data_IF_690191484142
#
_entry.id   IF_690191484142
#
_cell.length_a   1.000
_cell.length_b   1.000
_cell.length_c   1.000
_cell.angle_alpha   90.00
_cell.angle_beta   90.00
_cell.angle_gamma   90.00
#
_symmetry.space_group_name_H-M   'P 1'
#
loop_
_entity.id
_entity.type
_entity.pdbx_description
1 polymer ?
#
# COMPACT_ATOMS: atom_id res chain seq x y z
N UNK A 1 -8.55 -13.93 22.65
CA UNK A 1 -9.41 -14.24 21.60
C UNK A 1 -9.26 -14.25 20.52
N UNK A 2 -9.04 -15.45 19.67
CA UNK A 2 -8.76 -15.51 18.06
C UNK A 2 -9.25 -14.41 16.91
N UNK A 3 -8.97 -13.53 16.69
CA UNK A 3 -9.07 -12.43 15.92
C UNK A 3 -9.54 -12.78 14.53
N UNK A 4 -10.75 -12.77 13.79
CA UNK A 4 -11.27 -13.57 12.73
C UNK A 4 -10.96 -13.77 11.63
N UNK A 5 -9.87 -12.71 11.46
CA UNK A 5 -8.96 -12.55 10.07
C UNK A 5 -7.31 -12.88 10.44
N UNK A 6 -7.37 -12.51 11.54
CA UNK A 6 -5.82 -12.68 11.91
C UNK A 6 -5.28 -14.11 12.49
N UNK A 7 -6.23 -14.94 12.84
CA UNK A 7 -5.70 -15.91 14.11
C UNK A 7 -5.54 -15.31 15.54
N UNK A 8 -3.74 -15.99 15.42
CA UNK A 8 -3.00 -16.11 16.85
C UNK A 8 -2.25 -14.33 16.11
N UNK A 9 -2.18 -14.24 15.27
CA UNK A 9 -1.18 -13.31 14.51
C UNK A 9 -1.64 -11.94 14.55
N UNK A 10 -0.49 -10.99 14.53
CA UNK A 10 -0.82 -9.67 15.07
C UNK A 10 -0.77 -8.72 13.39
N UNK A 11 -1.36 -7.68 12.95
CA UNK A 11 -0.80 -7.05 12.06
C UNK A 11 0.47 -6.66 12.11
N UNK A 12 1.34 -7.33 10.89
CA UNK A 12 2.61 -6.92 10.23
C UNK A 12 2.17 -6.21 8.96
N UNK A 13 1.98 -4.76 8.80
CA UNK A 13 1.41 -4.01 8.26
C UNK A 13 2.75 -3.74 7.09
N UNK A 14 3.22 -4.01 5.57
CA UNK A 14 4.01 -3.18 4.67
C UNK A 14 3.53 -1.99 4.15
N UNK A 15 3.98 -0.91 4.25
CA UNK A 15 3.84 0.43 3.96
C UNK A 15 4.12 0.15 2.36
N UNK A 16 3.66 0.23 1.14
CA UNK A 16 3.65 0.52 -0.04
C UNK A 16 3.76 1.78 -0.54
N UNK A 17 4.53 2.39 -0.66
CA UNK A 17 4.79 3.74 -1.16
C UNK A 17 4.89 3.87 -3.25
N UNK A 18 3.56 4.32 -3.69
CA UNK A 18 3.01 4.05 -4.98
C UNK A 18 4.71 4.70 -6.19
N UNK A 19 5.65 5.62 -5.40
CA UNK A 19 6.75 5.99 -6.72
C UNK A 19 7.60 4.77 -6.43
N UNK A 20 7.91 3.90 -5.49
CA UNK A 20 8.86 3.15 -5.59
C UNK A 20 8.94 1.71 -6.23
N UNK A 21 7.35 1.41 -6.61
CA UNK A 21 6.97 0.57 -7.20
C UNK A 21 6.33 0.33 -8.63
N UNK A 22 6.70 1.47 -9.37
CA UNK A 22 6.46 1.81 -10.80
C UNK A 22 4.86 1.72 -10.71
N UNK A 23 4.25 1.30 -12.01
CA UNK A 23 2.99 1.57 -12.38
C UNK A 23 2.08 0.48 -11.39
N UNK A 24 0.72 0.83 -11.23
CA UNK A 24 -0.18 0.12 -10.13
C UNK A 24 -0.32 -1.41 -10.77
N UNK A 25 0.08 -1.55 -12.29
CA UNK A 25 -0.20 -2.24 -12.73
C UNK A 25 1.09 -3.53 -12.60
N UNK A 26 1.91 -3.00 -11.42
CA UNK A 26 3.21 -4.07 -11.40
C UNK A 26 3.18 -4.15 -10.01
N UNK A 27 2.45 -3.63 -9.25
CA UNK A 27 2.23 -3.47 -7.80
C UNK A 27 1.72 -4.94 -7.35
N UNK A 28 1.34 -5.75 -8.18
CA UNK A 28 1.45 -6.93 -7.41
C UNK A 28 2.06 -7.86 -8.43
N UNK A 29 3.35 -7.59 -8.26
CA UNK A 29 4.44 -8.68 -8.93
C UNK A 29 5.11 -8.41 -7.46
N UNK A 30 4.99 -7.68 -6.81
CA UNK A 30 5.20 -7.32 -5.38
C UNK A 30 4.98 -8.43 -4.26
N UNK A 31 3.79 -8.93 -4.41
CA UNK A 31 3.00 -9.34 -3.33
C UNK A 31 3.69 -10.37 -2.89
N UNK A 32 4.07 -11.73 -3.12
CA UNK A 32 5.05 -12.53 -3.08
C UNK A 32 6.67 -12.54 -2.20
N UNK A 33 7.01 -11.28 -2.28
CA UNK A 33 8.22 -11.00 -1.99
C UNK A 33 7.40 -10.40 -0.85
N UNK A 34 6.53 -9.57 -0.32
CA UNK A 34 6.37 -8.73 0.97
C UNK A 34 5.24 -10.08 1.64
N UNK A 35 5.27 -10.83 1.27
CA UNK A 35 4.94 -12.05 1.92
C UNK A 35 5.75 -12.98 2.87
N UNK A 36 6.97 -13.16 1.66
CA UNK A 36 8.46 -13.60 1.93
C UNK A 36 8.99 -13.02 3.48
N UNK A 37 9.21 -11.46 3.51
CA UNK A 37 9.27 -10.49 4.43
C UNK A 37 8.39 -10.83 5.67
N UNK A 38 7.59 -11.42 5.41
CA UNK A 38 6.23 -11.85 6.54
C UNK A 38 5.34 -11.14 6.95
N UNK A 39 5.14 -9.82 6.52
CA UNK A 39 4.14 -9.21 5.98
C UNK A 39 2.75 -9.73 5.79
N UNK A 40 1.56 -9.18 6.44
CA UNK A 40 0.42 -10.22 6.38
C UNK A 40 -0.66 -8.82 6.03
N UNK A 41 -0.43 -7.65 5.67
CA UNK A 41 -1.54 -6.19 5.44
C UNK A 41 -0.46 -5.62 4.41
N UNK A 42 -1.43 -4.72 3.91
CA UNK A 42 -0.45 -4.07 2.82
C UNK A 42 -1.28 -2.50 3.12
N UNK A 43 -0.20 -1.23 3.13
CA UNK A 43 -1.05 -0.16 3.21
C UNK A 43 -0.82 0.56 2.26
N UNK A 44 -1.08 1.05 0.95
CA UNK A 44 -0.90 1.76 -0.13
C UNK A 44 -0.93 3.35 0.62
N UNK A 45 -0.39 3.32 0.41
CA UNK A 45 0.00 5.24 0.63
C UNK A 45 -1.02 6.03 -0.47
N UNK A 46 -1.06 7.38 -0.62
CA UNK A 46 -1.76 7.98 -1.10
C UNK A 46 -0.96 7.84 -2.87
N UNK A 47 -2.22 7.62 -3.82
CA UNK A 47 -2.00 7.32 -5.28
C UNK A 47 -2.49 8.36 -6.11
N UNK A 48 -3.82 8.89 -5.86
CA UNK A 48 -4.31 10.36 -5.92
C UNK A 48 -3.88 11.16 -6.80
N UNK A 49 -4.53 11.78 -7.82
CA UNK A 49 -3.75 13.15 -8.98
C UNK A 49 -3.10 14.39 -7.88
N UNK A 50 -2.11 13.98 -7.36
CA UNK A 50 -1.81 15.44 -6.62
C UNK A 50 -1.52 16.96 -6.97
N UNK A 51 -1.30 17.78 -5.97
CA UNK A 51 -1.90 19.34 -6.14
C UNK A 51 -0.47 19.51 -6.58
N UNK A 52 -0.24 21.00 -6.96
CA UNK A 52 0.58 22.06 -7.23
C UNK A 52 2.16 21.18 -6.63
N UNK A 53 2.33 21.10 -5.53
CA UNK A 53 3.41 20.22 -4.99
C UNK A 53 3.74 19.10 -5.72
N UNK A 54 3.21 18.60 -6.36
CA UNK A 54 3.65 17.38 -6.60
C UNK A 54 3.22 16.44 -5.21
N UNK A 55 2.93 16.64 -4.10
CA UNK A 55 3.17 16.13 -3.00
C UNK A 55 1.78 14.77 -3.14
N UNK A 56 2.21 13.56 -3.04
CA UNK A 56 0.77 12.50 -2.74
C UNK A 56 0.14 12.73 -1.88
N UNK A 57 0.32 13.44 -0.59
CA UNK A 57 -0.16 13.69 0.24
C UNK A 57 -0.93 15.24 0.33
N UNK A 58 -0.96 15.37 -0.49
CA UNK A 58 -1.40 16.64 -0.89
C UNK A 58 -2.33 16.39 -2.66
N UNK A 59 -3.40 15.61 -2.20
CA UNK A 59 -4.03 15.49 -3.74
C UNK A 59 -5.01 16.62 -3.95
N UNK A 60 -5.40 16.90 -5.15
CA UNK A 60 -6.19 17.91 -5.96
C UNK A 60 -7.38 17.34 -6.23
N UNK A 61 -7.71 15.98 -6.91
CA UNK A 61 -8.72 15.19 -6.77
C UNK A 61 -8.57 13.85 -5.91
N UNK A 62 -9.29 13.79 -5.74
CA UNK A 62 -9.56 12.00 -4.70
C UNK A 62 -10.07 10.83 -5.28
N UNK A 63 -10.74 11.64 -6.88
CA UNK A 63 -11.46 10.46 -7.66
C UNK A 63 -10.52 10.13 -8.93
N UNK A 64 -9.15 10.98 -9.28
CA UNK A 64 -8.40 10.86 -10.49
C UNK A 64 -7.42 9.92 -9.72
N UNK A 65 -6.49 9.51 -10.84
CA UNK A 65 -5.28 8.70 -10.75
C UNK A 65 -3.97 8.20 -11.57
#
# INVERSE_FOLDING_TARGET
MKHPLLGDSSIKLYNLYPRLLGSMSKWTEHLDRIKDMGFNSLWVNPFHYPGFSGSLYAPKDYYKF
#
